data_IF_023831786022
#
_entry.id   IF_023831786022
#
_cell.length_a   1.000
_cell.length_b   1.000
_cell.length_c   1.000
_cell.angle_alpha   90.00
_cell.angle_beta   90.00
_cell.angle_gamma   90.00
#
_symmetry.space_group_name_H-M   'P 1'
#
loop_
_entity.id
_entity.type
_entity.pdbx_description
1 polymer ?
#
# COMPACT_ATOMS: atom_id res chain seq x y z
N UNK A 1 2.01 -16.42 -0.77
CA UNK A 1 0.23 -16.32 -1.40
C UNK A 1 0.66 -17.29 -2.84
N UNK A 2 0.94 -16.99 -4.09
CA UNK A 2 1.23 -17.54 -5.48
C UNK A 2 1.42 -19.26 -5.79
N UNK A 3 2.51 -19.53 -4.64
CA UNK A 3 3.15 -20.84 -4.58
C UNK A 3 3.17 -21.47 -3.26
N UNK A 4 1.63 -21.58 -2.74
CA UNK A 4 1.14 -21.93 -1.86
C UNK A 4 1.21 -21.84 -0.68
N UNK A 5 2.45 -20.74 -0.28
CA UNK A 5 2.58 -20.77 0.82
C UNK A 5 2.05 -19.02 1.64
N UNK A 6 2.09 -19.30 2.79
CA UNK A 6 1.25 -17.82 3.54
C UNK A 6 2.43 -17.08 3.83
N UNK A 7 2.38 -15.66 3.74
CA UNK A 7 3.54 -15.00 3.99
C UNK A 7 2.92 -13.89 4.71
N UNK A 8 3.39 -13.25 5.42
CA UNK A 8 3.38 -12.08 6.11
C UNK A 8 3.94 -11.00 6.25
N UNK A 9 3.32 -9.75 5.85
CA UNK A 9 3.88 -8.50 5.37
C UNK A 9 3.73 -7.42 6.24
N UNK A 10 4.93 -6.50 7.09
CA UNK A 10 4.71 -5.64 7.53
C UNK A 10 5.32 -4.06 7.10
N UNK A 11 4.42 -3.23 6.90
CA UNK A 11 4.65 -1.58 6.27
C UNK A 11 5.32 -0.79 7.49
N UNK A 12 6.53 -0.88 7.71
CA UNK A 12 6.72 0.25 8.72
C UNK A 12 7.73 1.41 8.77
N UNK A 13 6.60 2.53 7.72
CA UNK A 13 5.14 2.66 8.32
C UNK A 13 5.01 3.60 6.53
N UNK A 14 3.38 2.87 6.96
CA UNK A 14 2.71 3.66 5.89
C UNK A 14 3.21 5.37 5.68
N UNK A 15 2.70 6.45 6.84
CA UNK A 15 3.08 7.81 7.24
C UNK A 15 4.06 8.07 5.93
N UNK A 16 5.29 7.90 6.37
CA UNK A 16 6.69 8.21 5.94
C UNK A 16 6.81 8.01 4.10
N UNK A 17 5.71 6.70 3.61
CA UNK A 17 5.93 6.24 2.72
C UNK A 17 4.97 7.49 2.01
N UNK A 18 4.09 7.98 2.17
CA UNK A 18 3.09 8.65 1.55
C UNK A 18 3.61 10.13 1.75
N UNK A 19 4.67 10.33 2.77
CA UNK A 19 5.24 12.33 2.55
C UNK A 19 6.59 11.74 1.59
N UNK A 20 6.70 10.45 1.10
CA UNK A 20 7.70 10.16 -0.12
C UNK A 20 7.17 10.44 -1.30
N UNK A 21 5.90 10.01 -1.26
CA UNK A 21 4.68 10.19 -2.54
C UNK A 21 4.75 11.26 -2.69
N UNK A 22 4.32 12.40 -1.96
CA UNK A 22 3.92 13.71 -1.87
C UNK A 22 4.86 14.39 -2.13
N UNK A 23 6.48 14.19 -2.13
CA UNK A 23 7.63 15.29 -2.10
C UNK A 23 8.04 15.11 -3.63
N UNK A 24 7.62 13.49 -4.44
CA UNK A 24 7.76 13.26 -5.59
C UNK A 24 6.50 14.07 -6.37
N UNK A 25 5.46 14.10 -5.62
CA UNK A 25 4.43 14.68 -6.89
C UNK A 25 4.74 16.30 -7.17
N UNK A 26 5.18 16.35 -6.11
CA UNK A 26 5.29 18.56 -5.77
C UNK A 26 6.42 18.09 -6.69
N UNK A 27 7.35 17.53 -6.63
CA UNK A 27 8.56 18.18 -7.44
C UNK A 27 8.05 18.22 -9.12
N UNK A 28 7.16 17.12 -9.34
CA UNK A 28 6.52 16.75 -10.61
C UNK A 28 5.62 17.75 -11.18
N UNK A 29 5.23 18.80 -9.91
CA UNK A 29 3.89 19.88 -10.13
C UNK A 29 2.96 19.39 -10.40
N UNK A 30 2.76 18.04 -9.83
CA UNK A 30 1.20 17.69 -9.82
C UNK A 30 0.34 18.62 -9.01
N UNK A 31 -0.68 19.10 -9.21
CA UNK A 31 -1.85 19.70 -8.04
C UNK A 31 -1.40 19.29 -6.81
N UNK A 32 -1.52 19.69 -5.98
CA UNK A 32 -1.67 19.22 -4.19
C UNK A 32 -3.29 19.73 -4.27
N UNK A 33 -4.00 18.50 -2.91
CA UNK A 33 -4.60 18.39 -2.17
C UNK A 33 -4.78 18.81 -1.17
N UNK A 34 -5.57 18.10 0.00
CA UNK A 34 -5.12 18.15 1.35
C UNK A 34 -4.21 17.58 1.87
N UNK A 35 -3.60 18.97 2.69
CA UNK A 35 -2.19 18.70 3.34
C UNK A 35 -0.77 18.31 2.13
N UNK A 36 -1.66 19.13 1.19
CA UNK A 36 -0.21 19.18 0.20
C UNK A 36 0.18 17.68 -0.22
N UNK A 37 -0.80 16.44 -0.20
CA UNK A 37 -1.31 15.48 -0.93
C UNK A 37 -1.79 15.11 -2.12
N UNK A 38 -0.89 14.46 -3.20
CA UNK A 38 -1.58 14.41 -4.72
C UNK A 38 -3.16 13.87 -4.31
N UNK A 39 -3.98 14.01 -5.04
CA UNK A 39 -5.20 13.52 -5.58
C UNK A 39 -5.26 12.02 -5.28
N UNK A 40 -4.68 10.98 -5.84
CA UNK A 40 -4.24 9.56 -5.95
C UNK A 40 -3.56 9.01 -4.68
N UNK A 41 -3.40 9.76 -3.29
CA UNK A 41 -2.74 9.49 -1.98
C UNK A 41 -3.87 8.35 -1.86
N UNK A 42 -4.79 8.31 -1.86
CA UNK A 42 -5.64 7.05 -1.57
C UNK A 42 -5.35 6.18 -2.19
N UNK A 43 -5.31 6.08 -3.58
CA UNK A 43 -5.26 5.00 -4.52
C UNK A 43 -3.94 4.43 -4.20
N UNK A 44 -2.72 5.08 -3.78
CA UNK A 44 -1.48 4.14 -3.76
C UNK A 44 -1.34 3.70 -2.30
N UNK A 45 -2.34 3.36 -1.05
CA UNK A 45 -2.33 2.71 -0.16
C UNK A 45 -3.33 0.97 -0.50
N UNK A 46 -4.24 1.77 -1.36
CA UNK A 46 -5.26 1.03 -1.56
C UNK A 46 -4.95 0.07 -2.45
N UNK A 47 -4.34 0.38 -3.69
CA UNK A 47 -3.76 -1.27 -4.59
C UNK A 47 -2.26 -1.83 -4.41
N UNK A 48 -2.23 -1.21 -3.33
CA UNK A 48 -1.14 -1.72 -2.46
C UNK A 48 -1.21 -3.13 -1.44
N UNK A 49 -2.59 -2.67 -0.61
CA UNK A 49 -3.52 -3.76 0.66
C UNK A 49 -4.47 -4.70 0.22
N UNK A 50 -5.21 -3.97 -1.17
CA UNK A 50 -5.66 -5.33 -1.62
C UNK A 50 -5.01 -5.94 -2.16
N UNK A 51 -3.92 -6.11 -2.64
CA UNK A 51 -2.64 -7.36 -2.66
C UNK A 51 -2.49 -8.43 -1.96
N UNK A 52 -2.96 -7.96 -0.61
CA UNK A 52 -2.90 -8.81 0.55
C UNK A 52 -4.17 -9.43 0.92
N UNK A 53 -4.29 -10.93 0.36
CA UNK A 53 -5.48 -11.75 0.09
C UNK A 53 -5.23 -13.13 0.33
N UNK A 54 -6.43 -13.60 0.68
CA UNK A 54 -6.37 -15.23 0.46
C UNK A 54 -6.90 -15.97 -0.61
N UNK A 55 -6.26 -16.65 -1.28
CA UNK A 55 -6.48 -17.07 -2.50
C UNK A 55 -7.46 -18.13 -2.45
N UNK A 56 -8.16 -18.61 -3.61
CA UNK A 56 -9.10 -19.56 -3.43
C UNK A 56 -8.72 -20.82 -3.65
N UNK A 57 -9.22 -22.14 -3.86
CA UNK A 57 -8.90 -23.51 -3.97
C UNK A 57 -8.50 -23.73 -4.93
N UNK A 58 -8.97 -23.14 -6.04
CA UNK A 58 -8.55 -23.21 -7.61
C UNK A 58 -7.01 -22.18 -7.36
N UNK A 59 -6.55 -21.63 -6.55
CA UNK A 59 -4.83 -20.89 -7.09
C UNK A 59 -4.02 -21.31 -5.59
N UNK A 60 -4.24 -22.07 -4.81
CA UNK A 60 -3.54 -23.25 -4.12
C UNK A 60 -3.48 -22.55 -2.61
N UNK A 61 -4.78 -21.73 -2.26
CA UNK A 61 -5.07 -21.45 -1.11
C UNK A 61 -4.10 -20.09 -0.20
N UNK A 62 -2.78 -20.35 -0.65
CA UNK A 62 -1.73 -19.78 -0.39
C UNK A 62 -2.31 -17.94 0.20
N UNK A 63 -1.78 -17.57 1.11
CA UNK A 63 -2.31 -15.80 1.50
C UNK A 63 -1.43 -15.20 1.87
N UNK A 64 -1.45 -13.45 1.73
CA UNK A 64 -0.06 -12.30 2.29
C UNK A 64 -1.75 -11.53 3.10
N UNK A 65 -0.94 -11.84 4.52
CA UNK A 65 -1.06 -11.18 5.49
C UNK A 65 -0.43 -9.95 5.72
N UNK A 66 -1.03 -8.51 5.39
CA UNK A 66 -0.39 -7.52 5.75
C UNK A 66 -0.57 -6.43 7.16
N UNK A 67 0.37 -6.17 7.71
CA UNK A 67 0.64 -5.28 8.96
C UNK A 67 0.96 -4.11 8.65
N UNK A 68 -0.44 -2.93 8.18
CA UNK A 68 -0.03 -1.72 8.26
C UNK A 68 0.52 -1.15 9.05
N UNK A 69 1.29 -0.02 9.32
CA UNK A 69 1.49 0.84 10.98
C UNK A 69 1.37 2.55 10.11
N UNK A 70 0.39 3.19 10.66
CA UNK A 70 0.25 4.37 10.84
C UNK A 70 0.97 4.87 11.78
N UNK A 71 1.75 6.37 11.76
CA UNK A 71 2.33 7.12 12.68
C UNK A 71 1.01 8.46 12.67
N UNK A 72 0.63 8.66 13.90
CA UNK A 72 -0.72 9.31 14.08
C UNK A 72 0.35 10.73 14.34
#
# INVERSE_FOLDING_TARGET
MYRERHTLIIYDDLSKQAQAYRQMSLLLRRPPGREAYPGDVFYLHSRLLERAAKLNSLLGEGSMTALPIVET
#
